data_IF_138569194056
#
_entry.id   IF_138569194056
#
_cell.length_a   1.000
_cell.length_b   1.000
_cell.length_c   1.000
_cell.angle_alpha   90.00
_cell.angle_beta   90.00
_cell.angle_gamma   90.00
#
_symmetry.space_group_name_H-M   'P 1'
#
loop_
_entity.id
_entity.type
_entity.pdbx_description
1 polymer ?
#
# COMPACT_ATOMS: atom_id res chain seq x y z
N UNK A 1 0.32 -34.14 -9.24
CA UNK A 1 1.38 -33.40 -8.31
C UNK A 1 0.67 -33.33 -6.63
N UNK A 2 2.17 -33.59 -6.25
CA UNK A 2 1.41 -33.68 -4.73
C UNK A 2 1.14 -32.33 -3.92
N UNK A 3 0.30 -32.02 -3.13
CA UNK A 3 0.12 -30.86 -2.44
C UNK A 3 1.25 -29.87 -2.10
N UNK A 4 2.24 -30.89 -1.54
CA UNK A 4 3.92 -29.92 -0.91
C UNK A 4 4.47 -29.95 -1.83
N UNK A 5 4.07 -30.50 -3.27
CA UNK A 5 5.03 -29.98 -4.81
C UNK A 5 4.61 -28.59 -5.12
N UNK A 6 3.54 -28.71 -4.95
CA UNK A 6 2.74 -27.39 -5.34
C UNK A 6 3.07 -26.40 -4.16
N UNK A 7 2.99 -26.11 -2.65
CA UNK A 7 3.38 -25.37 -1.87
C UNK A 7 5.21 -25.03 -2.13
N UNK A 8 5.78 -25.66 -2.53
CA UNK A 8 7.00 -25.65 -2.83
C UNK A 8 7.21 -24.36 -3.99
N UNK A 9 6.65 -25.23 -5.27
CA UNK A 9 6.64 -24.03 -6.44
C UNK A 9 6.12 -22.67 -6.42
N UNK A 10 4.59 -22.61 -5.26
CA UNK A 10 4.72 -21.04 -4.89
C UNK A 10 5.78 -20.70 -4.56
N UNK A 11 6.17 -20.57 -3.32
CA UNK A 11 7.23 -20.40 -2.19
C UNK A 11 8.43 -19.82 -3.20
N UNK A 12 8.72 -20.66 -3.76
CA UNK A 12 10.17 -20.28 -4.93
C UNK A 12 9.47 -18.90 -5.75
N UNK A 13 8.30 -19.24 -6.13
CA UNK A 13 8.10 -18.08 -7.21
C UNK A 13 7.65 -16.76 -6.39
N UNK A 14 7.04 -17.11 -5.03
CA UNK A 14 7.07 -15.73 -4.07
C UNK A 14 8.14 -14.88 -4.02
N UNK A 15 9.61 -15.90 -3.47
CA UNK A 15 10.63 -15.89 -3.44
C UNK A 15 11.51 -14.93 -4.50
N UNK A 16 11.15 -15.43 -5.90
CA UNK A 16 12.10 -14.95 -6.77
C UNK A 16 11.28 -13.28 -7.66
N UNK A 17 9.90 -13.40 -7.30
CA UNK A 17 9.01 -12.07 -7.46
C UNK A 17 9.15 -10.95 -6.36
N UNK A 18 9.79 -11.40 -4.87
CA UNK A 18 9.76 -10.41 -4.43
C UNK A 18 11.03 -10.29 -4.16
N UNK A 19 12.46 -10.75 -4.81
CA UNK A 19 13.76 -10.70 -5.03
C UNK A 19 13.55 -9.42 -6.93
N UNK A 20 12.92 -9.45 -7.51
CA UNK A 20 12.81 -9.13 -8.63
C UNK A 20 12.33 -7.47 -8.02
N UNK A 21 11.50 -7.65 -7.70
CA UNK A 21 10.57 -5.92 -6.80
C UNK A 21 11.76 -5.32 -6.21
N UNK A 22 12.77 -5.92 -5.13
CA UNK A 22 13.69 -5.16 -4.44
C UNK A 22 14.81 -4.94 -5.26
N UNK A 23 14.82 -5.46 -6.33
CA UNK A 23 16.51 -5.38 -7.05
C UNK A 23 16.54 -4.13 -6.65
N UNK A 24 15.62 -2.92 -7.35
CA UNK A 24 16.15 -1.46 -7.18
C UNK A 24 16.02 -0.95 -5.97
N UNK A 25 15.46 -1.77 -5.31
CA UNK A 25 15.39 -0.53 -3.55
C UNK A 25 16.04 -1.40 -2.82
N UNK A 26 16.37 -2.06 -3.04
CA UNK A 26 17.95 -2.85 -1.91
C UNK A 26 18.93 -3.41 -2.71
N UNK A 27 20.28 -3.36 -1.37
CA UNK A 27 21.66 -3.93 -2.28
C UNK A 27 21.36 -5.46 -2.23
N UNK A 28 21.74 -6.01 -2.84
CA UNK A 28 22.02 -7.41 -3.48
C UNK A 28 22.49 -8.53 -2.81
N UNK A 29 23.56 -7.71 -1.58
CA UNK A 29 24.32 -7.95 -0.62
C UNK A 29 23.23 -8.70 0.35
N UNK A 30 22.08 -8.17 0.79
CA UNK A 30 21.40 -7.87 1.59
C UNK A 30 20.08 -9.36 1.60
N UNK A 31 20.07 -9.38 0.44
CA UNK A 31 18.86 -10.42 -0.27
C UNK A 31 19.02 -12.24 -0.26
N UNK A 32 20.26 -12.25 0.96
CA UNK A 32 20.41 -13.76 0.89
C UNK A 32 19.82 -14.41 1.29
N UNK A 33 19.41 -15.62 0.66
CA UNK A 33 18.34 -16.54 0.95
C UNK A 33 18.77 -17.90 1.15
N UNK A 34 18.10 -18.65 2.51
CA UNK A 34 19.11 -20.01 3.16
C UNK A 34 18.36 -21.53 2.38
N UNK A 35 17.08 -20.87 1.86
CA UNK A 35 16.07 -21.73 0.95
C UNK A 35 15.06 -22.15 1.72
N UNK A 36 14.76 -21.13 3.09
CA UNK A 36 13.42 -20.62 3.92
C UNK A 36 13.15 -19.76 4.31
N UNK A 37 14.10 -18.49 4.66
CA UNK A 37 14.43 -17.80 4.87
C UNK A 37 15.20 -16.73 4.38
N UNK A 38 14.96 -15.42 4.18
CA UNK A 38 15.85 -14.11 3.91
C UNK A 38 17.10 -14.28 5.42
N UNK A 39 18.51 -14.02 5.17
CA UNK A 39 19.35 -13.97 6.19
C UNK A 39 18.98 -12.90 6.58
N UNK A 40 19.00 -11.72 6.29
CA UNK A 40 18.48 -10.12 6.45
C UNK A 40 17.54 -10.23 7.30
N UNK A 41 17.09 -10.06 8.51
CA UNK A 41 16.10 -9.69 9.20
C UNK A 41 14.84 -8.70 8.84
N UNK A 42 15.27 -7.89 8.50
CA UNK A 42 14.54 -6.88 8.18
C UNK A 42 13.76 -7.12 6.43
N UNK A 43 14.80 -7.70 5.62
CA UNK A 43 14.64 -8.15 4.25
C UNK A 43 13.57 -9.33 4.63
N UNK A 44 13.43 -10.36 5.55
CA UNK A 44 12.90 -11.39 5.84
C UNK A 44 11.15 -10.52 6.19
N UNK A 45 11.31 -9.86 7.37
CA UNK A 45 10.25 -8.87 7.57
C UNK A 45 9.60 -7.70 6.88
N UNK A 46 9.76 -7.50 5.63
CA UNK A 46 9.36 -7.32 4.10
C UNK A 46 8.57 -7.94 3.74
N UNK A 47 9.43 -9.18 3.12
CA UNK A 47 8.79 -10.18 2.68
C UNK A 47 7.46 -11.43 2.88
N UNK A 48 7.82 -11.10 4.40
CA UNK A 48 6.43 -11.78 5.27
C UNK A 48 4.97 -10.49 5.16
N UNK A 49 5.71 -9.44 5.25
CA UNK A 49 4.81 -8.43 5.07
C UNK A 49 4.22 -8.46 4.07
N UNK A 50 5.00 -8.51 2.37
CA UNK A 50 4.61 -9.32 1.30
C UNK A 50 3.80 -10.19 1.07
N UNK A 51 4.10 -11.47 1.71
CA UNK A 51 2.75 -12.72 1.23
C UNK A 51 1.90 -12.47 2.64
N UNK A 52 1.41 -11.76 3.38
CA UNK A 52 0.78 -11.40 4.26
C UNK A 52 0.00 -10.81 3.36
N UNK A 53 -0.09 -10.04 2.45
CA UNK A 53 -0.90 -8.89 2.11
C UNK A 53 -0.98 -9.88 0.53
N UNK A 54 -0.65 -11.07 0.05
CA UNK A 54 -1.00 -12.14 -0.77
C UNK A 54 -2.55 -12.71 -0.51
N UNK A 55 -2.61 -12.76 0.84
CA UNK A 55 -4.04 -13.65 1.14
C UNK A 55 -5.41 -13.14 1.84
N UNK A 56 -6.72 -12.56 1.26
CA UNK A 56 -6.84 -13.42 0.50
C UNK A 56 -6.86 -12.59 -1.36
N UNK A 57 -5.62 -11.89 -1.38
CA UNK A 57 -5.67 -11.11 -2.73
C UNK A 57 -4.54 -10.70 -3.12
N UNK A 58 -3.83 -11.50 -3.97
CA UNK A 58 -2.04 -11.34 -4.60
C UNK A 58 -1.31 -10.06 -4.73
N UNK A 59 -2.15 -8.87 -4.01
CA UNK A 59 -1.83 -8.01 -5.09
C UNK A 59 -1.58 -6.89 -3.92
N UNK A 60 -1.17 -6.76 -2.30
CA UNK A 60 -1.71 -6.13 -1.40
C UNK A 60 -0.58 -5.51 -0.19
N UNK A 61 0.53 -5.96 -0.48
CA UNK A 61 1.88 -5.41 0.31
C UNK A 61 2.13 -3.86 -0.65
N UNK A 62 2.23 -3.83 -2.03
CA UNK A 62 2.98 -3.33 -2.90
C UNK A 62 1.49 -2.92 -3.75
N UNK A 63 0.83 -1.99 -2.89
CA UNK A 63 -0.44 -1.36 -4.09
C UNK A 63 -1.72 -0.98 -3.11
N UNK A 64 -1.56 -0.90 -1.98
CA UNK A 64 -2.72 -0.64 -0.93
C UNK A 64 -3.15 0.69 -1.21
N UNK A 65 -3.40 1.46 -1.97
CA UNK A 65 -3.83 2.14 -2.08
C UNK A 65 -4.82 3.26 -1.32
N UNK A 66 -4.56 3.63 -0.31
CA UNK A 66 -4.74 4.44 0.36
C UNK A 66 -5.90 5.49 -0.31
N UNK A 67 -6.97 6.06 0.56
CA UNK A 67 -8.01 7.11 -0.46
C UNK A 67 -8.73 7.93 0.55
N UNK A 68 -8.90 8.71 0.41
CA UNK A 68 -9.71 9.80 1.38
C UNK A 68 -10.15 10.76 1.00
N UNK A 69 -11.52 11.23 1.41
CA UNK A 69 -12.38 12.12 1.82
C UNK A 69 -12.06 13.76 2.65
N UNK A 70 -12.40 14.53 1.49
CA UNK A 70 -12.43 15.43 2.59
C UNK A 70 -13.51 15.81 3.53
N UNK A 71 -13.24 15.91 4.53
CA UNK A 71 -14.43 16.23 5.88
C UNK A 71 -15.39 17.59 5.42
N UNK A 72 -16.26 17.12 5.18
CA UNK A 72 -17.42 18.51 4.94
C UNK A 72 -16.92 19.85 6.05
N UNK A 73 -16.89 19.34 7.32
CA UNK A 73 -16.20 20.45 8.59
C UNK A 73 -14.70 20.80 8.03
N UNK A 74 -14.09 20.39 6.95
CA UNK A 74 -13.08 21.00 6.77
C UNK A 74 -13.10 22.27 5.88
N UNK A 75 -11.82 23.46 6.01
CA UNK A 75 -11.90 24.69 5.47
C UNK A 75 -11.92 24.04 4.39
N UNK A 76 -10.94 23.01 3.63
CA UNK A 76 -11.26 22.48 1.93
C UNK A 76 -12.43 22.07 1.55
N UNK A 77 -13.72 22.22 2.40
CA UNK A 77 -15.21 21.03 1.97
C UNK A 77 -15.31 21.60 0.67
N UNK A 78 -15.46 23.38 -0.10
CA UNK A 78 -15.35 23.81 -1.01
C UNK A 78 -14.75 23.06 -2.12
N UNK A 79 -13.51 22.40 -1.95
CA UNK A 79 -13.17 21.38 -3.31
C UNK A 79 -13.92 20.20 -3.68
N UNK A 80 -15.11 19.61 -2.69
CA UNK A 80 -15.59 18.21 -2.88
C UNK A 80 -16.35 18.37 -4.43
N UNK A 81 -17.01 19.39 -4.28
CA UNK A 81 -17.98 20.02 -5.58
C UNK A 81 -17.10 19.53 -6.70
N UNK A 82 -15.52 20.05 -6.90
CA UNK A 82 -15.01 19.92 -8.01
C UNK A 82 -14.08 18.69 -7.95
N UNK A 83 -13.64 17.36 -7.26
CA UNK A 83 -13.63 16.41 -7.17
C UNK A 83 -14.72 15.51 -7.67
N UNK A 84 -15.66 15.53 -7.53
CA UNK A 84 -16.90 15.00 -7.22
C UNK A 84 -17.17 15.05 -9.30
N UNK A 85 -17.44 15.79 -9.70
CA UNK A 85 -17.65 16.16 -10.98
C UNK A 85 -16.40 15.73 -11.70
N UNK A 86 -15.28 15.70 -11.82
CA UNK A 86 -13.99 14.73 -11.94
C UNK A 86 -14.15 12.97 -11.76
N UNK A 87 -14.62 12.79 -11.12
CA UNK A 87 -14.69 10.87 -11.06
C UNK A 87 -13.60 11.32 -10.05
N UNK A 88 -12.79 11.82 -9.32
CA UNK A 88 -11.53 11.56 -8.45
C UNK A 88 -11.90 11.23 -7.01
N UNK A 89 -13.55 11.06 -6.52
CA UNK A 89 -13.48 10.78 -5.06
C UNK A 89 -14.53 9.43 -4.66
N UNK A 90 -13.79 8.92 -3.43
CA UNK A 90 -13.00 9.50 -2.86
C UNK A 90 -11.42 9.22 -3.99
N UNK A 91 -10.74 10.06 -3.51
CA UNK A 91 -9.37 10.26 -4.21
C UNK A 91 -8.23 9.99 -3.46
N UNK A 92 -7.08 9.14 -4.33
CA UNK A 92 -5.85 8.42 -3.88
C UNK A 92 -4.98 9.03 -3.20
N UNK A 93 -3.93 8.43 -2.44
CA UNK A 93 -3.60 9.39 -1.78
C UNK A 93 -2.33 8.68 -1.21
N UNK A 94 -0.96 9.25 -0.39
CA UNK A 94 0.18 9.04 0.29
C UNK A 94 0.47 9.96 1.40
N UNK A 95 1.52 9.16 2.03
CA UNK A 95 1.79 9.81 3.57
C UNK A 95 3.11 10.29 2.99
N UNK A 96 3.50 11.78 3.47
CA UNK A 96 4.89 12.18 3.38
C UNK A 96 5.13 12.77 4.49
N UNK A 97 6.48 12.94 5.11
CA UNK A 97 6.66 13.75 6.29
C UNK A 97 6.75 15.51 6.02
N UNK A 98 5.70 16.05 6.33
CA UNK A 98 5.54 17.48 5.79
C UNK A 98 5.88 18.31 7.66
N UNK A 99 6.53 19.47 7.63
CA UNK A 99 7.10 20.38 8.57
C UNK A 99 6.18 21.06 9.30
N UNK A 100 4.59 21.59 8.59
CA UNK A 100 3.51 21.99 8.43
C UNK A 100 3.01 21.21 8.80
N UNK A 101 2.51 19.87 8.99
CA UNK A 101 1.80 18.92 9.38
C UNK A 101 0.78 18.69 7.94
N UNK A 102 1.16 18.86 6.95
CA UNK A 102 0.20 18.49 5.75
C UNK A 102 0.62 16.84 5.00
N UNK A 103 0.79 16.08 5.98
CA UNK A 103 1.14 14.57 5.63
C UNK A 103 0.45 14.05 4.45
N UNK A 104 -0.91 14.25 4.37
CA UNK A 104 -1.46 13.34 3.28
C UNK A 104 -1.67 14.00 1.64
N UNK A 105 -1.10 13.65 0.98
CA UNK A 105 -0.91 14.10 -0.18
C UNK A 105 -1.51 13.08 -1.29
N UNK A 106 -2.38 14.10 -2.21
CA UNK A 106 -2.82 13.67 -3.16
C UNK A 106 -4.10 14.77 -3.22
N UNK A 107 -5.24 14.49 -4.30
CA UNK A 107 -6.54 15.16 -4.55
C UNK A 107 -6.22 16.75 -5.34
N UNK A 108 -6.95 17.53 -4.99
CA UNK A 108 -6.88 18.57 -6.10
C UNK A 108 -6.22 19.87 -5.19
N UNK A 109 -6.41 19.46 -3.80
CA UNK A 109 -5.55 20.83 -2.98
C UNK A 109 -4.07 19.61 -3.03
N UNK A 110 -3.74 19.13 -3.79
CA UNK A 110 -2.48 18.27 -3.84
C UNK A 110 -1.98 17.87 -2.15
N UNK A 111 -2.36 18.23 -1.28
CA UNK A 111 -2.06 17.55 0.28
C UNK A 111 -2.69 18.62 1.51
N UNK A 112 -3.05 17.70 2.66
CA UNK A 112 -3.95 17.77 3.86
C UNK A 112 -3.50 17.27 4.79
N UNK A 113 -4.15 17.76 6.14
CA UNK A 113 -3.59 17.04 7.56
C UNK A 113 -4.48 16.08 7.55
N UNK A 114 -4.47 15.56 8.40
CA UNK A 114 -5.43 13.63 8.82
C UNK A 114 -6.64 14.52 9.01
N UNK A 115 -6.44 15.46 10.20
CA UNK A 115 -7.81 16.56 10.57
C UNK A 115 -8.71 16.47 9.20
N UNK A 116 -8.26 17.15 8.24
CA UNK A 116 -9.15 17.29 7.16
C UNK A 116 -9.77 16.71 6.75
N UNK A 117 -9.50 14.88 6.59
CA UNK A 117 -10.17 14.05 5.98
C UNK A 117 -10.37 12.78 6.60
N UNK A 118 -11.19 11.99 5.93
CA UNK A 118 -11.35 10.38 6.54
C UNK A 118 -10.84 9.62 5.81
N UNK A 119 -10.05 8.67 6.63
CA UNK A 119 -9.32 7.83 5.62
C UNK A 119 -9.77 6.79 5.09
N UNK A 120 -9.94 6.05 3.95
CA UNK A 120 -10.48 4.98 3.67
C UNK A 120 -9.59 3.85 2.72
N UNK A 121 -10.04 2.26 2.82
CA UNK A 121 -9.59 1.40 1.88
C UNK A 121 -10.56 0.84 1.26
N UNK A 122 -9.92 0.85 0.06
CA UNK A 122 -10.92 0.23 -0.87
C UNK A 122 -10.94 -1.39 -0.97
N UNK A 123 -11.81 -2.64 -1.10
CA UNK A 123 -12.20 -3.51 -1.33
C UNK A 123 -13.51 -4.17 -1.83
N UNK A 124 -13.30 -4.77 -2.71
CA UNK A 124 -14.49 -5.35 -3.73
C UNK A 124 -15.25 -4.47 -4.78
N UNK A 125 -14.44 -3.32 -4.83
CA UNK A 125 -14.85 -2.04 -5.65
C UNK A 125 -16.40 -1.01 -4.70
N UNK A 126 -15.93 -1.27 -2.75
CA UNK A 126 -16.41 -0.42 -2.11
C UNK A 126 -15.47 0.48 -1.06
N UNK A 127 -15.73 1.27 -0.86
CA UNK A 127 -14.87 2.33 0.19
C UNK A 127 -15.27 2.09 1.27
N UNK A 128 -14.34 1.73 2.67
CA UNK A 128 -14.37 1.60 3.92
C UNK A 128 -13.82 2.85 4.59
N UNK A 129 -14.34 3.23 5.35
CA UNK A 129 -13.37 4.35 6.72
C UNK A 129 -12.76 3.68 7.90
N UNK A 130 -11.44 4.29 7.77
CA UNK A 130 -10.30 4.05 9.05
C UNK A 130 -10.61 5.13 9.90
N UNK A 131 -11.09 4.22 10.95
CA UNK A 131 -11.13 4.78 12.51
C UNK A 131 -9.88 5.37 13.33
#
# INVERSE_FOLDING_TARGET
MREEEKQCLEQQLNVKTFAELMFHKTDAKQMGHDGTCFVNKTVQLVFEAYLEGLTPNPARVLGQQLYAEIKATSKYASQIGWMQAGKDYPFPVRFETDPAGYIVKGGVGGCYRVEDVDLMFKIGGGYYRIN
#
